data_IF_201978282918
#
_entry.id   IF_201978282918
#
_cell.length_a   1.000
_cell.length_b   1.000
_cell.length_c   1.000
_cell.angle_alpha   90.00
_cell.angle_beta   90.00
_cell.angle_gamma   90.00
#
_symmetry.space_group_name_H-M   'P 1'
#
loop_
_entity.id
_entity.type
_entity.pdbx_description
1 polymer ?
#
# COMPACT_ATOMS: atom_id res chain seq x y z
N UNK A 1 -5.77 9.14 -11.97
CA UNK A 1 -4.61 8.47 -11.17
C UNK A 1 -5.27 7.69 -9.90
N UNK A 2 -5.47 6.31 -10.03
CA UNK A 2 -6.24 5.76 -9.16
C UNK A 2 -5.07 5.52 -7.57
N UNK A 3 -6.20 5.90 -6.71
CA UNK A 3 -6.04 5.63 -5.07
C UNK A 3 -5.27 4.29 -5.34
N UNK A 4 -4.30 3.95 -4.46
CA UNK A 4 -4.06 2.77 -3.72
C UNK A 4 -5.17 2.29 -3.02
N UNK A 5 -5.55 0.84 -2.76
CA UNK A 5 -6.32 0.14 -2.01
C UNK A 5 -5.84 0.28 -0.54
N UNK A 6 -6.60 0.55 0.54
CA UNK A 6 -6.20 0.54 1.84
C UNK A 6 -5.46 -0.87 2.04
N UNK A 7 -5.57 -2.26 1.46
CA UNK A 7 -4.61 -2.94 1.54
C UNK A 7 -3.26 -2.94 1.29
N UNK A 8 -3.23 -1.96 -0.29
CA UNK A 8 -1.93 -2.16 -1.03
C UNK A 8 -0.98 -1.14 0.03
N UNK A 9 -1.87 0.48 0.47
CA UNK A 9 -1.08 1.03 1.40
C UNK A 9 -0.44 0.43 2.36
N UNK A 10 -1.45 -0.31 3.46
CA UNK A 10 -1.16 -1.22 4.18
C UNK A 10 0.84 -1.69 3.90
N UNK A 11 0.40 -3.51 2.81
CA UNK A 11 1.49 -3.71 2.96
C UNK A 11 2.85 -3.05 2.37
N UNK A 12 2.58 -1.73 1.60
CA UNK A 12 4.16 -1.20 1.31
C UNK A 12 4.18 -0.22 2.49
N UNK A 13 3.43 -0.20 3.51
CA UNK A 13 4.22 0.46 4.61
C UNK A 13 5.02 -0.66 5.55
N UNK A 14 4.28 -1.77 5.92
CA UNK A 14 4.99 -2.69 6.04
C UNK A 14 6.23 -3.44 5.53
N UNK A 15 6.32 -3.14 4.01
CA UNK A 15 7.72 -3.48 3.17
C UNK A 15 8.51 -2.18 3.30
N UNK A 16 7.87 -0.96 3.62
CA UNK A 16 9.08 0.23 4.45
C UNK A 16 9.39 -0.30 5.40
N UNK A 17 9.17 -1.07 6.27
CA UNK A 17 9.97 -1.55 7.90
C UNK A 17 9.14 -1.20 8.80
N UNK A 18 7.46 -0.49 8.85
CA UNK A 18 6.82 -0.32 9.57
C UNK A 18 6.31 -1.94 10.06
N UNK A 19 6.10 -1.89 11.52
CA UNK A 19 5.29 -2.91 12.42
C UNK A 19 3.44 -2.57 11.85
N UNK A 20 2.81 -3.84 12.02
CA UNK A 20 1.30 -3.31 11.97
C UNK A 20 1.21 -2.46 13.36
N UNK A 21 1.85 -2.58 14.82
CA UNK A 21 1.44 -2.03 16.03
C UNK A 21 1.80 -0.49 15.38
N UNK A 22 3.03 -0.54 14.94
CA UNK A 22 3.47 1.45 14.79
C UNK A 22 2.37 1.73 13.49
N UNK A 23 1.97 1.19 12.87
CA UNK A 23 0.86 1.91 11.95
C UNK A 23 -0.39 2.01 12.71
N UNK A 24 -0.59 1.49 13.31
CA UNK A 24 -1.87 1.47 14.01
C UNK A 24 -1.91 2.20 15.17
N UNK A 25 -0.89 2.59 15.88
CA UNK A 25 -0.80 3.97 16.68
C UNK A 25 -0.39 5.36 16.14
N UNK A 26 0.40 5.09 14.78
CA UNK A 26 0.01 6.48 13.68
C UNK A 26 -0.93 6.83 12.69
N UNK A 27 -1.94 5.81 12.73
CA UNK A 27 -3.38 6.45 12.67
C UNK A 27 -4.62 6.41 13.34
N UNK A 28 -3.91 6.39 14.52
CA UNK A 28 -5.21 5.99 15.99
C UNK A 28 -5.84 4.86 15.97
N UNK A 29 -6.02 3.88 15.60
CA UNK A 29 -6.33 2.92 15.82
C UNK A 29 -5.86 1.31 16.77
N UNK A 30 -6.10 0.24 16.64
CA UNK A 30 -5.92 -0.73 17.26
C UNK A 30 -5.38 -1.49 16.28
N UNK A 31 -4.12 -2.78 16.76
CA UNK A 31 -3.45 -3.27 15.62
C UNK A 31 -4.49 -4.21 15.05
N UNK A 32 -5.18 -4.88 16.01
CA UNK A 32 -6.07 -6.12 15.30
C UNK A 32 -7.07 -4.99 13.93
N UNK A 33 -7.25 -4.12 14.28
CA UNK A 33 -8.14 -3.21 12.80
C UNK A 33 -7.35 -3.21 11.78
N UNK A 34 -6.08 -2.88 12.07
CA UNK A 34 -5.23 -2.88 11.24
C UNK A 34 -5.17 -4.24 10.10
N UNK A 35 -4.93 -5.31 11.07
CA UNK A 35 -4.71 -6.63 10.71
C UNK A 35 -6.11 -7.12 10.09
N UNK A 36 -6.91 -6.38 10.17
CA UNK A 36 -8.64 -7.29 9.62
C UNK A 36 -8.42 -6.37 8.19
N UNK A 37 -7.94 -5.31 8.01
CA UNK A 37 -7.88 -4.51 6.98
C UNK A 37 -6.68 -4.79 6.01
N UNK A 38 -5.79 -5.57 6.61
CA UNK A 38 -5.08 -6.26 5.78
C UNK A 38 -5.28 -7.58 5.38
N UNK A 39 -6.23 -7.91 5.67
CA UNK A 39 -7.54 -9.10 4.94
C UNK A 39 -8.63 -8.52 4.42
N UNK A 40 -8.70 -7.03 3.71
CA UNK A 40 -9.42 -6.34 3.39
C UNK A 40 -10.85 -6.38 3.87
N UNK A 41 -10.91 -5.97 5.41
CA UNK A 41 -11.92 -5.27 5.41
C UNK A 41 -11.73 -3.74 5.66
N UNK A 42 -12.99 -3.36 5.21
CA UNK A 42 -13.26 -1.67 5.17
C UNK A 42 -12.77 -0.97 6.34
N UNK A 43 -11.87 -0.19 6.37
CA UNK A 43 -11.83 1.43 7.54
C UNK A 43 -12.97 2.26 7.54
N UNK A 44 -12.93 3.19 8.35
CA UNK A 44 -14.11 4.22 8.45
C UNK A 44 -13.40 5.13 7.80
N UNK A 45 -13.90 6.15 7.00
CA UNK A 45 -13.48 7.29 6.35
C UNK A 45 -12.00 7.83 6.84
N UNK A 46 -12.55 8.24 8.25
CA UNK A 46 -11.19 8.98 8.64
C UNK A 46 -9.87 8.85 8.74
N UNK A 47 -9.81 6.99 9.24
CA UNK A 47 -8.76 6.25 9.40
C UNK A 47 -8.48 5.74 8.13
N UNK A 48 -8.94 5.47 7.18
CA UNK A 48 -8.73 5.78 5.65
C UNK A 48 -7.99 7.10 4.90
N UNK A 49 -8.23 8.26 5.43
CA UNK A 49 -7.56 9.25 5.18
C UNK A 49 -6.14 9.55 6.17
N UNK A 50 -6.36 9.26 7.74
CA UNK A 50 -5.03 9.05 8.26
C UNK A 50 -4.20 8.35 7.43
N UNK A 51 -4.36 7.00 7.27
CA UNK A 51 -3.64 6.25 6.25
C UNK A 51 -2.88 6.43 5.13
N UNK A 52 -4.06 7.47 4.19
CA UNK A 52 -3.42 7.72 3.02
C UNK A 52 -2.21 9.00 3.03
N UNK A 53 -2.34 9.51 4.28
CA UNK A 53 -1.53 10.85 4.69
C UNK A 53 -0.13 9.92 5.25
N UNK A 54 -0.27 9.04 5.95
CA UNK A 54 0.90 7.95 6.53
C UNK A 54 1.74 7.70 5.17
N UNK A 55 0.76 6.98 4.35
CA UNK A 55 0.93 6.44 3.34
C UNK A 55 2.07 7.44 2.27
N UNK A 56 1.60 8.81 1.94
CA UNK A 56 2.17 10.01 1.25
C UNK A 56 3.28 10.04 2.08
N UNK A 57 3.61 10.11 3.26
CA UNK A 57 4.61 10.87 4.22
C UNK A 57 5.90 9.84 4.15
N UNK A 58 5.36 8.16 4.64
CA UNK A 58 6.61 7.48 4.40
C UNK A 58 7.11 6.58 3.06
N UNK A 59 6.40 7.49 2.34
CA UNK A 59 6.78 6.98 0.74
C UNK A 59 7.44 8.13 -0.07
N UNK A 60 7.44 9.45 0.67
CA UNK A 60 8.43 10.10 0.61
C UNK A 60 8.20 10.62 -0.79
N UNK A 61 7.19 11.18 -1.16
CA UNK A 61 7.70 12.02 -2.60
C UNK A 61 8.45 11.25 -4.00
N UNK A 62 8.56 10.13 -3.68
CA UNK A 62 9.65 9.66 -4.84
C UNK A 62 8.92 7.86 -5.05
N UNK A 63 8.20 7.35 -3.94
CA UNK A 63 8.12 6.22 -3.83
C UNK A 63 6.79 5.50 -4.70
N UNK A 64 6.09 6.47 -5.61
CA UNK A 64 5.04 6.37 -6.21
C UNK A 64 6.11 6.17 -7.63
N UNK A 65 6.71 6.76 -7.40
CA UNK A 65 7.78 7.10 -9.43
C UNK A 65 8.04 5.29 -9.55
N UNK A 66 8.91 4.95 -8.35
CA UNK A 66 9.78 3.90 -8.68
C UNK A 66 8.81 2.92 -8.42
N UNK A 67 7.97 2.55 -7.35
CA UNK A 67 7.38 1.28 -7.69
C UNK A 67 6.21 1.22 -8.70
N UNK A 68 5.89 2.33 -9.11
CA UNK A 68 4.68 2.35 -10.42
C UNK A 68 5.96 2.08 -11.63
N UNK A 69 7.37 2.38 -11.77
CA UNK A 69 8.01 1.71 -12.86
C UNK A 69 8.44 0.28 -12.76
N UNK A 70 8.46 0.18 -11.64
CA UNK A 70 8.55 -1.18 -11.16
C UNK A 70 8.04 -2.64 -11.69
N UNK A 71 6.04 -1.57 -10.91
CA UNK A 71 5.15 -2.79 -11.20
C UNK A 71 4.44 -2.15 -13.10
N UNK A 72 4.99 -1.14 -13.43
CA UNK A 72 4.78 -1.21 -14.86
C UNK A 72 5.61 -1.84 -15.72
N UNK A 73 7.39 -2.44 -15.26
CA UNK A 73 8.02 -3.42 -16.09
C UNK A 73 7.65 -4.58 -15.55
N UNK A 74 7.22 -4.92 -14.54
CA UNK A 74 6.20 -6.51 -14.25
C UNK A 74 5.34 -7.41 -15.07
N UNK A 75 4.22 -5.77 -15.37
CA UNK A 75 3.09 -6.03 -16.38
C UNK A 75 3.74 -6.26 -18.05
N UNK A 76 4.83 -5.06 -17.94
CA UNK A 76 5.37 -5.50 -19.44
C UNK A 76 5.77 -7.02 -20.12
N UNK A 77 6.46 -7.23 -18.87
CA UNK A 77 7.67 -8.88 -19.24
C UNK A 77 6.32 -10.00 -19.22
N UNK A 78 4.83 -10.18 -18.63
CA UNK A 78 4.14 -10.85 -18.99
C UNK A 78 3.53 -11.62 -20.16
N UNK A 79 3.86 -10.02 -21.07
CA UNK A 79 3.28 -9.98 -22.73
C UNK A 79 4.20 -10.39 -23.65
N UNK A 80 5.54 -10.73 -23.01
CA UNK A 80 6.48 -11.03 -24.38
C UNK A 80 6.67 -13.01 -24.32
N UNK A 81 5.95 -13.34 -23.21
CA UNK A 81 5.90 -14.89 -23.32
C UNK A 81 4.74 -15.98 -24.40
N UNK A 82 3.81 -15.25 -24.49
CA UNK A 82 2.67 -15.83 -25.04
C UNK A 82 2.45 -15.24 -26.66
N UNK A 83 3.59 -14.58 -27.24
CA UNK A 83 4.10 -14.62 -28.64
C UNK A 83 5.06 -16.00 -29.36
N UNK A 84 5.25 -16.22 -28.51
CA UNK A 84 5.94 -18.16 -28.89
C UNK A 84 5.67 -18.85 -28.02
N UNK A 85 4.66 -19.49 -28.85
CA UNK A 85 4.23 -21.06 -28.89
C UNK A 85 2.98 -21.03 -30.27
#
# INVERSE_FOLDING_TARGET
>A
MTTPSITEMLKALIEAGMTQQGIADAIGVTQPTVFRALNGAELRYCIGKELEKLYAEKSGGAGFEADRRQAERRRGERRQGERRA
#
